data_IF_886344616534
#
_entry.id   IF_886344616534
#
_cell.length_a   1.000
_cell.length_b   1.000
_cell.length_c   1.000
_cell.angle_alpha   90.00
_cell.angle_beta   90.00
_cell.angle_gamma   90.00
#
_symmetry.space_group_name_H-M   'P 1'
#
loop_
_entity.id
_entity.type
_entity.pdbx_description
1 polymer ?
#
# COMPACT_ATOMS: atom_id res chain seq x y z
N UNK A 1 15.03 -9.07 0.75
CA UNK A 1 13.82 -9.34 -0.20
C UNK A 1 13.07 -8.00 -0.93
N UNK A 2 12.94 -8.06 -2.62
CA UNK A 2 13.02 -6.77 -3.05
C UNK A 2 11.01 -6.63 -2.90
N UNK A 3 11.01 -5.49 -2.51
CA UNK A 3 9.37 -5.32 -2.63
C UNK A 3 8.86 -4.63 -3.69
N UNK A 4 8.02 -5.53 -3.87
CA UNK A 4 6.51 -5.75 -5.08
C UNK A 4 5.04 -5.10 -4.81
N UNK A 5 4.87 -4.53 -5.68
CA UNK A 5 3.16 -4.51 -5.36
C UNK A 5 2.41 -5.37 -4.42
N UNK A 6 2.89 -6.84 -5.30
CA UNK A 6 2.14 -8.41 -5.15
C UNK A 6 2.74 -8.83 -3.29
N UNK A 7 4.13 -8.40 -3.53
CA UNK A 7 4.71 -8.53 -2.15
C UNK A 7 3.92 -7.55 -0.93
N UNK A 8 3.80 -6.35 -1.19
CA UNK A 8 3.29 -5.01 0.11
C UNK A 8 1.49 -6.06 -0.55
N UNK A 9 0.71 -6.28 -1.43
CA UNK A 9 -0.57 -6.81 -1.16
C UNK A 9 -0.92 -7.74 -0.27
N UNK A 10 0.51 -8.87 -0.26
CA UNK A 10 0.10 -9.96 0.64
C UNK A 10 0.48 -9.65 2.12
N UNK A 11 1.46 -8.39 2.18
CA UNK A 11 1.83 -8.47 3.71
C UNK A 11 -0.01 -7.00 4.35
N UNK A 12 -0.46 -6.77 3.22
CA UNK A 12 -1.80 -5.76 3.67
C UNK A 12 -2.75 -7.25 4.04
N UNK A 13 -2.79 -7.84 3.51
CA UNK A 13 -3.76 -8.82 3.78
C UNK A 13 -3.69 -10.06 5.09
N UNK A 14 -2.02 -9.61 5.70
CA UNK A 14 -2.12 -10.87 6.88
C UNK A 14 -2.07 -9.37 7.79
N UNK A 15 -1.57 -8.43 8.00
CA UNK A 15 -1.80 -7.08 8.76
C UNK A 15 -2.81 -6.56 9.31
N UNK A 16 -3.65 -6.44 8.01
CA UNK A 16 -5.20 -5.61 8.27
C UNK A 16 -6.23 -6.33 8.95
N UNK A 17 -6.40 -6.01 10.21
CA UNK A 17 -7.65 -6.73 10.98
C UNK A 17 -8.93 -6.79 10.66
N UNK A 18 -9.22 -5.69 9.53
CA UNK A 18 -10.45 -5.36 8.85
C UNK A 18 -10.50 -5.83 7.43
N UNK A 19 -11.15 -6.96 6.98
CA UNK A 19 -11.31 -7.24 5.38
C UNK A 19 -11.56 -5.85 4.37
N UNK A 20 -12.34 -4.91 4.79
CA UNK A 20 -12.77 -3.87 4.21
C UNK A 20 -11.25 -2.63 3.88
N UNK A 21 -10.81 -2.56 5.30
CA UNK A 21 -9.22 -1.84 4.66
C UNK A 21 -8.13 -2.92 4.04
N UNK A 22 -8.12 -3.93 4.07
CA UNK A 22 -7.02 -4.65 3.34
C UNK A 22 -7.85 -4.64 1.93
N UNK A 23 -8.76 -4.70 1.55
CA UNK A 23 -9.49 -4.56 0.09
C UNK A 23 -8.86 -3.30 -0.48
N UNK A 24 -9.44 -2.11 0.21
CA UNK A 24 -8.98 -0.86 0.47
C UNK A 24 -7.72 -0.78 -0.35
N UNK A 25 -6.69 -0.95 0.45
CA UNK A 25 -5.18 -0.35 0.57
C UNK A 25 -4.59 -1.46 -1.01
N UNK A 26 -5.42 -2.97 -0.77
CA UNK A 26 -4.57 -3.98 -2.31
C UNK A 26 -5.13 -2.75 -3.36
N UNK A 27 -6.53 -2.54 -3.36
CA UNK A 27 -7.31 -1.75 -4.49
C UNK A 27 -6.00 -0.83 -4.88
N UNK A 28 -5.63 0.39 -4.17
CA UNK A 28 -4.48 1.05 -4.64
C UNK A 28 -2.95 0.50 -5.06
N UNK A 29 -3.08 -0.65 -4.66
CA UNK A 29 -1.74 -1.18 -4.85
C UNK A 29 -1.64 -1.65 -6.14
N UNK A 30 -3.31 -1.80 -6.91
CA UNK A 30 -3.07 -2.63 -8.24
C UNK A 30 -3.45 -1.17 -8.77
N UNK A 31 -3.25 -0.22 -8.09
CA UNK A 31 -3.74 1.06 -9.20
C UNK A 31 -2.38 1.39 -9.89
N UNK A 32 -1.60 1.77 -8.73
CA UNK A 32 -0.02 1.90 -8.69
C UNK A 32 0.66 1.01 -9.69
N UNK A 33 0.28 -0.42 -9.52
CA UNK A 33 1.02 -1.46 -10.45
C UNK A 33 0.43 -1.66 -12.15
N UNK A 34 -0.72 -0.60 -12.07
CA UNK A 34 -1.52 -0.63 -13.37
C UNK A 34 -0.59 0.59 -14.30
N UNK A 35 -0.52 1.65 -13.67
CA UNK A 35 0.15 2.71 -13.91
C UNK A 35 1.48 2.63 -14.02
N UNK A 36 2.34 1.79 -12.58
CA UNK A 36 3.40 1.53 -13.38
C UNK A 36 3.64 0.81 -14.63
N UNK A 37 3.11 -0.09 -15.14
CA UNK A 37 3.02 -0.93 -15.91
C UNK A 37 2.46 -0.19 -17.21
N UNK A 38 2.13 1.01 -17.52
CA UNK A 38 1.92 1.94 -18.91
C UNK A 38 2.55 2.82 -18.81
N UNK A 39 3.53 3.66 -17.50
CA UNK A 39 4.82 4.14 -17.50
C UNK A 39 4.17 5.51 -16.72
N UNK A 40 3.15 5.83 -16.43
CA UNK A 40 2.10 6.78 -15.86
C UNK A 40 2.64 7.38 -14.50
N UNK A 41 3.40 7.77 -14.40
CA UNK A 41 4.80 8.12 -13.25
C UNK A 41 3.78 9.26 -12.19
N UNK A 42 3.11 9.80 -13.15
CA UNK A 42 2.18 10.53 -12.04
C UNK A 42 1.10 9.86 -11.35
N UNK A 43 0.21 8.80 -11.82
CA UNK A 43 -0.59 7.98 -11.54
C UNK A 43 -0.39 7.34 -10.70
N UNK A 44 0.86 6.54 -10.58
CA UNK A 44 2.03 6.05 -10.16
C UNK A 44 1.92 6.54 -8.47
N UNK A 45 2.70 7.25 -8.56
CA UNK A 45 2.77 8.50 -7.42
C UNK A 45 1.57 8.70 -6.35
N UNK A 46 0.73 9.01 -6.99
CA UNK A 46 -0.95 9.62 -6.63
C UNK A 46 -1.17 8.05 -5.74
N UNK A 47 -1.21 6.83 -6.41
CA UNK A 47 -1.70 5.99 -5.52
C UNK A 47 -1.07 5.54 -4.87
N UNK A 48 0.24 5.73 -4.52
CA UNK A 48 0.78 5.10 -3.84
C UNK A 48 0.51 6.04 -2.54
N UNK A 49 0.83 7.42 -2.55
CA UNK A 49 0.42 8.62 -1.38
C UNK A 49 -0.97 8.21 -1.05
N UNK A 50 -1.79 7.82 -2.06
CA UNK A 50 -3.16 7.33 -1.79
C UNK A 50 -3.23 6.04 -0.19
N UNK A 51 -2.77 5.41 -0.76
CA UNK A 51 -1.97 4.16 0.31
C UNK A 51 -1.29 4.51 1.42
N UNK A 52 0.00 5.67 1.64
CA UNK A 52 0.34 5.98 2.64
C UNK A 52 -0.98 6.55 3.35
N UNK A 53 -1.68 7.26 3.00
CA UNK A 53 -3.06 8.08 3.76
C UNK A 53 -3.28 7.22 4.19
N UNK A 54 -4.11 6.48 3.42
CA UNK A 54 -4.70 5.19 4.45
C UNK A 54 -4.41 4.33 5.35
N UNK A 55 -3.29 3.46 5.06
CA UNK A 55 -2.27 3.09 6.01
C UNK A 55 -2.03 3.56 7.65
N UNK A 56 -1.57 5.18 7.09
CA UNK A 56 -1.81 5.88 8.28
C UNK A 56 -3.03 5.91 9.32
N UNK A 57 -3.74 6.51 8.59
CA UNK A 57 -5.36 6.30 8.79
C UNK A 57 -5.79 5.72 9.60
N UNK A 58 -5.34 3.90 9.22
CA UNK A 58 -5.63 2.92 9.54
C UNK A 58 -4.98 2.19 11.03
N UNK A 59 -3.91 2.94 11.12
CA UNK A 59 -2.57 2.99 12.38
C UNK A 59 -3.54 3.21 13.95
N UNK A 60 -3.25 2.15 14.19
CA UNK A 60 -4.63 1.64 15.49
C UNK A 60 -5.47 1.53 15.61
N UNK A 61 -6.20 1.32 14.18
CA UNK A 61 -7.58 1.16 13.72
C UNK A 61 -7.37 -0.95 13.56
N UNK A 62 -7.32 -0.74 12.50
CA UNK A 62 -7.39 -1.97 11.12
C UNK A 62 -5.88 -2.53 11.45
N UNK A 63 -4.37 -1.53 11.40
CA UNK A 63 -3.45 -1.74 11.66
C UNK A 63 -2.90 -1.56 12.89
N UNK A 64 -2.19 -2.25 13.24
CA UNK A 64 -0.81 -1.48 14.42
C UNK A 64 -0.14 -0.83 14.26
N UNK A 65 0.27 0.34 14.75
CA UNK A 65 1.14 1.08 14.45
C UNK A 65 1.97 0.49 13.45
N UNK A 66 3.26 0.21 14.10
CA UNK A 66 4.42 -0.72 13.78
C UNK A 66 4.00 -1.42 12.07
N UNK A 67 3.07 -2.26 11.85
CA UNK A 67 2.40 -2.69 10.86
C UNK A 67 2.20 -1.61 9.45
N UNK A 68 1.49 -0.45 10.50
CA UNK A 68 1.47 0.52 8.94
C UNK A 68 2.65 1.02 8.69
N UNK A 69 3.41 1.61 9.84
CA UNK A 69 4.36 2.56 9.47
C UNK A 69 5.57 1.62 8.29
N UNK A 70 5.44 0.31 8.54
CA UNK A 70 6.53 -1.24 8.15
C UNK A 70 5.59 -0.76 6.50
N UNK A 71 4.06 -0.98 6.49
CA UNK A 71 3.55 -0.90 5.25
C UNK A 71 3.66 0.62 4.09
N UNK A 72 3.95 1.44 4.86
CA UNK A 72 4.35 3.02 4.05
C UNK A 72 5.60 2.98 4.24
N UNK A 73 6.67 2.57 4.73
CA UNK A 73 8.53 2.30 4.32
C UNK A 73 8.68 1.65 2.77
N UNK A 74 7.51 0.84 2.86
CA UNK A 74 7.32 0.00 1.94
C UNK A 74 6.92 0.13 0.66
N UNK A 75 6.05 0.97 0.94
CA UNK A 75 5.13 1.73 -0.51
C UNK A 75 6.05 2.72 -1.19
N UNK A 76 6.82 3.89 -0.21
CA UNK A 76 7.51 4.66 -0.49
C UNK A 76 8.63 4.12 -1.42
N UNK A 77 9.30 2.92 -0.99
CA UNK A 77 10.29 2.32 -1.82
C UNK A 77 9.79 1.64 -2.80
N UNK A 78 8.40 1.83 -3.32
CA UNK A 78 8.02 1.40 -4.75
C UNK A 78 8.04 2.87 -5.79
N UNK A 79 7.43 3.84 -5.31
CA UNK A 79 8.03 4.95 -6.23
C UNK A 79 9.17 5.85 -5.78
N UNK A 80 10.38 5.30 -5.99
CA UNK A 80 11.17 5.41 -5.80
C UNK A 80 12.59 5.19 -6.96
#
# INVERSE_FOLDING_TARGET
>A
MKATYDSLSQLVGQFASKPAVALSLKAKLLAAKAASAIGVSKAEAQAIQAFVKEANAQSGKALTAERAQFLVRLAEALAA
#
